data_IF_252315056002
#
_entry.id   IF_252315056002
#
_cell.length_a   1.000
_cell.length_b   1.000
_cell.length_c   1.000
_cell.angle_alpha   90.00
_cell.angle_beta   90.00
_cell.angle_gamma   90.00
#
_symmetry.space_group_name_H-M   'P 1'
#
loop_
_entity.id
_entity.type
_entity.pdbx_description
1 polymer ?
#
# COMPACT_ATOMS: atom_id res chain seq x y z
N UNK A 1 21.87 4.35 84.53
CA UNK A 1 21.95 2.93 84.43
C UNK A 1 21.24 2.31 83.43
N UNK A 2 20.71 2.53 82.06
CA UNK A 2 19.85 1.83 81.13
C UNK A 2 20.31 2.73 79.68
N UNK A 3 21.71 2.13 79.36
CA UNK A 3 21.50 2.85 78.08
C UNK A 3 22.31 2.23 77.24
N UNK A 4 22.78 0.81 77.43
CA UNK A 4 23.57 -0.07 76.82
C UNK A 4 22.55 -1.49 75.71
N UNK A 5 21.38 -1.16 75.25
CA UNK A 5 21.13 -2.32 75.06
C UNK A 5 19.98 -1.98 73.65
N UNK A 6 20.26 -0.70 73.08
CA UNK A 6 19.68 -0.50 71.52
C UNK A 6 20.27 -0.03 70.32
N UNK A 7 21.93 -0.20 71.00
CA UNK A 7 23.10 -0.24 69.37
C UNK A 7 22.60 -1.64 68.70
N UNK A 8 22.61 -2.69 69.28
CA UNK A 8 22.80 -3.84 68.58
C UNK A 8 21.32 -4.14 67.14
N UNK A 9 20.51 -3.80 68.03
CA UNK A 9 18.86 -4.20 66.63
C UNK A 9 18.98 -3.04 65.54
N UNK A 10 19.43 -2.19 65.40
CA UNK A 10 19.55 -0.86 64.26
C UNK A 10 20.78 -1.43 62.99
N UNK A 11 21.49 -1.88 63.76
CA UNK A 11 22.72 -2.45 62.66
C UNK A 11 22.32 -3.61 61.63
N UNK A 12 21.51 -4.48 62.64
CA UNK A 12 21.31 -5.55 61.96
C UNK A 12 19.95 -5.40 60.91
N UNK A 13 19.22 -4.63 61.03
CA UNK A 13 18.11 -4.14 60.22
C UNK A 13 18.13 -3.07 58.87
N UNK A 14 19.49 -2.25 59.13
CA UNK A 14 20.46 -1.90 57.95
C UNK A 14 21.10 -2.39 57.03
N UNK A 15 21.73 -3.80 57.43
CA UNK A 15 22.20 -4.87 56.65
C UNK A 15 21.19 -5.77 55.93
N UNK A 16 20.01 -6.11 56.33
CA UNK A 16 18.97 -6.51 55.91
C UNK A 16 18.31 -5.62 54.72
N UNK A 17 18.34 -4.33 54.66
CA UNK A 17 17.46 -3.92 54.13
C UNK A 17 18.60 -3.39 53.01
N UNK A 18 19.72 -2.96 53.25
CA UNK A 18 20.97 -3.31 52.18
C UNK A 18 20.89 -4.47 51.16
N UNK A 19 20.90 -5.68 51.78
CA UNK A 19 21.18 -6.69 51.31
C UNK A 19 19.82 -6.75 50.41
N UNK A 20 18.41 -6.86 50.56
CA UNK A 20 17.39 -6.91 49.93
C UNK A 20 17.50 -5.50 48.57
N UNK A 21 17.49 -4.62 48.72
CA UNK A 21 18.13 -3.62 48.18
C UNK A 21 18.72 -3.90 46.67
N UNK A 22 20.05 -4.24 47.26
CA UNK A 22 21.07 -4.51 46.04
C UNK A 22 20.57 -5.72 45.63
N UNK A 23 19.62 -6.99 45.47
CA UNK A 23 18.95 -7.96 45.37
C UNK A 23 18.21 -7.63 43.94
N UNK A 24 16.84 -6.62 44.64
CA UNK A 24 16.09 -5.78 44.00
C UNK A 24 16.71 -5.66 42.78
N UNK A 25 17.62 -4.47 43.31
CA UNK A 25 18.55 -3.87 41.86
C UNK A 25 19.09 -4.56 40.37
N UNK A 26 19.82 -5.66 41.74
CA UNK A 26 20.59 -6.87 40.39
C UNK A 26 19.69 -7.58 39.26
N UNK A 27 17.97 -7.66 39.95
CA UNK A 27 17.11 -9.10 39.03
C UNK A 27 16.67 -7.49 38.19
N UNK A 28 15.74 -6.16 38.53
CA UNK A 28 15.55 -5.48 37.78
C UNK A 28 16.67 -5.34 36.59
N UNK A 29 18.19 -4.96 36.87
CA UNK A 29 18.98 -4.85 35.78
C UNK A 29 19.25 -6.01 34.84
N UNK A 30 18.44 -7.36 35.54
CA UNK A 30 19.05 -8.60 34.55
C UNK A 30 17.27 -8.28 33.61
N UNK A 31 16.25 -8.01 34.24
CA UNK A 31 14.79 -8.12 33.38
C UNK A 31 15.18 -7.08 32.11
N UNK A 32 15.58 -5.69 32.75
CA UNK A 32 15.73 -4.87 31.66
C UNK A 32 16.70 -5.14 30.58
N UNK A 33 17.77 -6.15 30.96
CA UNK A 33 18.53 -6.91 29.95
C UNK A 33 18.24 -7.54 28.55
N UNK A 34 17.35 -8.73 29.76
CA UNK A 34 16.33 -9.49 28.78
C UNK A 34 15.75 -8.74 27.91
N UNK A 35 14.91 -7.63 28.44
CA UNK A 35 13.90 -6.58 27.87
C UNK A 35 14.54 -6.29 26.28
N UNK A 36 15.29 -6.16 26.38
CA UNK A 36 16.33 -5.17 25.24
C UNK A 36 17.07 -6.65 24.03
N UNK A 37 16.98 -7.70 24.38
CA UNK A 37 17.12 -9.07 23.26
C UNK A 37 16.11 -9.73 23.25
N UNK A 38 14.67 -9.06 23.23
CA UNK A 38 13.66 -9.24 22.11
C UNK A 38 13.69 -8.08 21.41
N UNK A 39 14.71 -7.55 20.46
CA UNK A 39 14.57 -6.72 19.06
C UNK A 39 14.15 -7.87 18.83
N UNK A 40 12.48 -8.14 18.49
CA UNK A 40 11.47 -8.48 17.78
C UNK A 40 12.69 -8.14 16.67
N UNK A 41 13.06 -9.29 15.59
CA UNK A 41 12.13 -8.78 14.02
C UNK A 41 10.91 -8.24 13.97
N UNK A 42 11.31 -6.85 13.45
CA UNK A 42 10.27 -6.52 13.34
C UNK A 42 10.72 -6.79 12.08
N UNK A 43 9.69 -8.07 11.36
CA UNK A 43 9.80 -8.02 9.91
C UNK A 43 9.01 -6.37 9.74
N UNK A 44 10.06 -5.58 8.91
CA UNK A 44 9.41 -4.39 8.26
C UNK A 44 8.56 -5.24 7.05
N UNK A 45 7.18 -5.73 7.53
CA UNK A 45 6.74 -5.15 6.72
C UNK A 45 6.73 -4.38 5.91
N UNK A 46 6.85 -4.25 4.42
CA UNK A 46 7.18 -3.29 3.56
C UNK A 46 5.46 -3.07 3.21
N UNK A 47 5.12 -2.12 4.23
CA UNK A 47 3.94 -1.79 4.42
C UNK A 47 3.95 -0.79 2.75
N UNK A 48 2.94 -1.89 1.54
CA UNK A 48 2.42 -1.64 0.35
C UNK A 48 1.95 -0.29 1.26
N UNK A 49 2.36 0.68 0.18
CA UNK A 49 1.56 2.12 0.46
C UNK A 49 0.22 2.14 0.68
N UNK A 50 -0.02 1.72 1.84
CA UNK A 50 -1.89 2.08 1.84
C UNK A 50 -2.04 3.04 0.93
N UNK A 51 -3.05 2.88 -0.02
CA UNK A 51 -3.86 3.80 -1.00
C UNK A 51 -3.88 5.23 -0.09
N UNK A 52 -2.91 6.00 0.46
CA UNK A 52 -2.89 7.22 0.58
C UNK A 52 -3.45 7.73 -0.55
N UNK A 53 -4.83 8.06 -0.28
CA UNK A 53 -5.37 8.75 -1.29
C UNK A 53 -5.00 10.05 -2.15
N UNK A 54 -3.35 10.14 -2.73
CA UNK A 54 -3.11 11.31 -3.14
C UNK A 54 -4.32 11.57 -4.15
N UNK A 55 -5.31 12.53 -2.98
CA UNK A 55 -6.75 13.36 -3.76
C UNK A 55 -5.65 13.96 -5.34
N UNK A 56 -5.54 13.33 -5.99
CA UNK A 56 -5.29 14.33 -7.27
C UNK A 56 -6.52 14.93 -7.70
N UNK A 57 -6.72 16.10 -7.25
CA UNK A 57 -8.05 16.98 -8.19
C UNK A 57 -8.12 17.09 -9.13
N UNK A 58 -8.92 16.18 -9.95
CA UNK A 58 -8.79 16.30 -11.53
C UNK A 58 -10.25 17.30 -11.80
N UNK A 59 -10.03 17.62 -13.02
CA UNK A 59 -11.40 18.83 -13.18
C UNK A 59 -12.35 18.58 -13.44
N UNK A 60 -12.55 17.17 -13.85
CA UNK A 60 -13.53 16.61 -14.56
C UNK A 60 -14.26 14.74 -13.91
N UNK A 61 -12.90 14.91 -13.81
CA UNK A 61 -12.71 13.18 -13.00
C UNK A 61 -13.32 13.16 -11.80
N UNK A 62 -14.24 12.25 -11.36
CA UNK A 62 -13.64 11.70 -9.89
C UNK A 62 -13.66 10.74 -9.87
N UNK A 63 -13.91 9.43 -10.63
CA UNK A 63 -12.84 8.11 -10.34
C UNK A 63 -12.56 7.95 -11.57
N UNK A 64 -11.48 6.91 -11.37
CA UNK A 64 -10.74 6.08 -12.33
C UNK A 64 -10.18 4.68 -12.09
N UNK A 65 -10.06 3.73 -12.75
CA UNK A 65 -9.64 2.63 -12.08
C UNK A 65 -9.71 1.29 -13.35
N UNK A 66 -8.45 1.07 -13.37
CA UNK A 66 -8.40 0.14 -14.09
C UNK A 66 -8.04 -1.47 -13.32
N UNK A 67 -8.49 -2.63 -14.17
CA UNK A 67 -8.17 -4.49 -13.80
C UNK A 67 -7.70 -4.55 -15.12
N UNK A 68 -6.46 -5.75 -14.70
CA UNK A 68 -6.65 -7.18 -15.70
C UNK A 68 -6.79 -8.12 -14.62
N UNK A 69 -7.31 -9.40 -15.72
CA UNK A 69 -7.25 -10.22 -14.65
C UNK A 69 -6.80 -11.10 -16.25
N UNK A 70 -6.41 -12.82 -15.79
CA UNK A 70 -5.59 -13.45 -16.53
C UNK A 70 -6.15 -14.91 -16.58
N UNK A 71 -6.33 -15.52 -17.40
CA UNK A 71 -7.19 -17.14 -16.72
C UNK A 71 -7.16 -17.80 -18.39
N UNK A 72 -6.71 -19.03 -18.44
CA UNK A 72 -6.52 -20.16 -19.45
C UNK A 72 -5.71 -18.63 -20.85
N UNK A 73 -4.22 -18.73 -20.32
CA UNK A 73 -3.77 -17.62 -21.54
C UNK A 73 -4.93 -16.43 -22.26
N UNK A 74 -6.44 -15.86 -21.60
CA UNK A 74 -6.55 -15.20 -22.10
C UNK A 74 -6.60 -14.00 -20.91
N UNK A 75 -6.08 -12.78 -21.58
CA UNK A 75 -6.23 -11.54 -20.28
C UNK A 75 -7.60 -10.50 -20.65
N UNK A 76 -8.39 -10.43 -19.78
CA UNK A 76 -9.10 -9.17 -19.26
C UNK A 76 -8.92 -8.11 -18.90
N UNK A 77 -9.00 -7.22 -19.80
CA UNK A 77 -8.65 -6.01 -19.57
C UNK A 77 -10.04 -4.53 -18.90
N UNK A 78 -10.22 -4.46 -18.19
CA UNK A 78 -11.48 -3.33 -17.39
C UNK A 78 -10.75 -2.07 -17.16
N UNK A 79 -10.82 -1.04 -17.83
CA UNK A 79 -11.30 0.13 -17.02
C UNK A 79 -12.55 0.86 -17.05
N UNK A 80 -12.84 1.63 -15.63
CA UNK A 80 -13.70 1.98 -15.18
C UNK A 80 -13.40 3.50 -15.28
N UNK A 81 -14.10 5.04 -15.83
CA UNK A 81 -14.25 6.53 -15.90
C UNK A 81 -15.07 6.71 -15.28
N UNK A 82 -15.57 7.63 -14.66
CA UNK A 82 -16.72 8.63 -13.62
C UNK A 82 -15.83 9.85 -13.66
N UNK A 83 -16.42 10.64 -14.60
CA UNK A 83 -16.67 12.08 -14.91
C UNK A 83 -17.77 12.85 -13.76
N UNK A 84 -17.56 14.21 -13.72
CA UNK A 84 -18.52 14.62 -13.19
C UNK A 84 -19.95 14.99 -13.90
N UNK A 85 -20.83 13.87 -13.36
CA UNK A 85 -22.20 14.55 -13.95
C UNK A 85 -22.61 16.30 -13.97
N UNK A 86 -22.92 16.47 -15.05
CA UNK A 86 -23.18 17.97 -15.66
C UNK A 86 -22.15 18.29 -16.11
N UNK A 87 -21.36 18.25 -16.01
CA UNK A 87 -19.62 18.67 -16.14
C UNK A 87 -19.24 18.07 -17.46
N UNK A 88 -18.95 16.78 -16.99
CA UNK A 88 -18.27 15.71 -18.21
C UNK A 88 -19.34 15.50 -19.66
N UNK A 89 -19.09 16.00 -20.75
CA UNK A 89 -19.32 15.75 -21.81
C UNK A 89 -19.22 14.40 -22.69
N UNK A 90 -18.29 14.07 -22.62
CA UNK A 90 -17.41 12.80 -22.78
C UNK A 90 -15.65 12.47 -22.62
N UNK A 91 -15.81 11.22 -22.46
CA UNK A 91 -14.69 10.25 -22.06
C UNK A 91 -14.22 9.43 -23.66
N UNK A 92 -12.82 9.72 -23.47
CA UNK A 92 -12.35 9.04 -24.57
C UNK A 92 -10.84 7.58 -23.97
N UNK A 93 -11.72 6.18 -23.83
CA UNK A 93 -10.68 5.72 -22.93
C UNK A 93 -9.41 4.62 -24.50
N UNK A 94 -8.37 4.92 -24.25
CA UNK A 94 -7.13 3.92 -24.67
C UNK A 94 -6.84 3.09 -23.81
N UNK A 95 -6.70 1.87 -23.90
CA UNK A 95 -6.50 0.43 -23.26
C UNK A 95 -5.64 0.08 -23.93
N UNK A 96 -4.36 -0.14 -23.20
CA UNK A 96 -2.50 -1.00 -23.70
C UNK A 96 -2.64 -1.54 -22.45
N UNK A 97 -3.06 -3.08 -23.53
CA UNK A 97 -2.15 -4.30 -22.41
C UNK A 97 -0.34 -4.09 -22.96
N UNK A 98 0.56 -4.32 -21.57
CA UNK A 98 1.86 -4.15 -22.02
C UNK A 98 1.75 -5.10 -21.21
N UNK A 99 3.19 -6.33 -22.30
CA UNK A 99 4.28 -7.40 -21.67
C UNK A 99 5.55 -6.82 -21.09
N UNK A 100 6.08 -7.13 -19.80
CA UNK A 100 7.43 -6.68 -19.14
C UNK A 100 8.30 -7.56 -20.16
N UNK A 101 9.17 -6.66 -20.20
CA UNK A 101 10.37 -7.24 -21.25
C UNK A 101 11.67 -6.54 -20.44
N UNK A 102 12.42 -7.63 -19.70
CA UNK A 102 13.31 -6.68 -18.43
C UNK A 102 12.93 -5.97 -17.58
N UNK A 103 13.22 -4.74 -17.61
CA UNK A 103 12.93 -3.36 -17.07
C UNK A 103 11.96 -2.33 -17.68
N UNK A 104 11.56 -2.92 -19.03
CA UNK A 104 10.73 -2.18 -19.76
C UNK A 104 9.83 -2.95 -19.91
N UNK A 105 8.28 -1.99 -20.85
CA UNK A 105 7.25 -2.45 -21.02
C UNK A 105 6.69 -2.47 -22.14
N UNK A 106 6.49 -3.12 -23.06
CA UNK A 106 6.35 -3.67 -24.30
C UNK A 106 4.74 -3.59 -24.87
N UNK A 107 4.17 -2.60 -25.83
CA UNK A 107 2.60 -2.92 -26.35
C UNK A 107 3.12 -4.24 -26.07
N UNK A 108 1.68 -4.61 -26.35
CA UNK A 108 1.14 -6.26 -26.57
C UNK A 108 -0.20 -5.97 -27.31
N UNK A 109 -1.31 -5.12 -26.97
CA UNK A 109 -2.57 -4.82 -27.77
C UNK A 109 -2.93 -3.28 -27.18
N UNK A 110 -3.29 -3.01 -27.78
CA UNK A 110 -4.07 -1.22 -27.35
C UNK A 110 -5.57 -1.74 -28.44
N UNK A 111 -6.55 -0.84 -27.37
CA UNK A 111 -7.99 -0.57 -27.83
C UNK A 111 -8.43 1.05 -27.76
N UNK A 112 -9.19 1.48 -28.34
CA UNK A 112 -9.39 3.01 -28.06
C UNK A 112 -11.06 2.87 -27.97
N UNK A 113 -11.99 3.46 -27.33
CA UNK A 113 -13.37 4.00 -27.67
C UNK A 113 -14.27 5.02 -26.91
N UNK A 114 -14.36 5.58 -27.55
CA UNK A 114 -15.67 7.00 -27.11
C UNK A 114 -16.55 6.78 -26.70
N UNK A 115 -16.59 7.59 -25.42
CA UNK A 115 -18.11 7.34 -24.55
C UNK A 115 -18.91 9.01 -24.88
N UNK A 116 -19.91 9.36 -24.79
CA UNK A 116 -20.74 10.41 -24.75
C UNK A 116 -21.29 10.47 -23.80
N UNK A 117 -20.86 10.63 -22.62
CA UNK A 117 -21.25 10.16 -21.23
C UNK A 117 -20.55 10.36 -20.00
N UNK A 118 -20.68 10.77 -18.81
CA UNK A 118 -19.86 11.20 -18.06
C UNK A 118 -19.50 10.05 -17.02
N UNK A 119 -19.71 8.85 -17.51
CA UNK A 119 -19.38 7.54 -16.61
C UNK A 119 -19.21 6.38 -18.02
N UNK A 120 -18.04 5.77 -18.68
CA UNK A 120 -17.55 4.64 -19.11
C UNK A 120 -17.22 3.52 -18.36
N UNK A 121 -17.58 2.10 -18.53
CA UNK A 121 -16.70 1.19 -18.73
C UNK A 121 -16.48 0.68 -19.95
N UNK A 122 -15.31 0.36 -19.79
CA UNK A 122 -14.74 -0.05 -21.12
C UNK A 122 -13.78 -1.42 -20.77
N UNK A 123 -14.02 -2.62 -21.41
CA UNK A 123 -13.89 -3.98 -21.52
C UNK A 123 -13.44 -4.46 -22.74
N UNK A 124 -11.80 -5.20 -22.68
CA UNK A 124 -11.78 -5.77 -24.09
C UNK A 124 -10.88 -7.17 -23.41
N UNK A 125 -10.67 -7.99 -24.39
CA UNK A 125 -9.96 -9.40 -23.80
C UNK A 125 -8.69 -9.79 -24.64
N UNK A 126 -8.02 -10.15 -24.71
CA UNK A 126 -7.19 -10.95 -25.38
C UNK A 126 -6.77 -12.36 -25.44
N UNK A 127 -6.76 -12.82 -26.36
CA UNK A 127 -6.65 -14.79 -26.09
C UNK A 127 -5.09 -15.09 -26.48
N UNK A 128 -4.26 -16.29 -26.47
CA UNK A 128 -3.14 -16.82 -27.14
C UNK A 128 -2.43 -15.71 -26.39
N UNK A 129 -2.53 -15.65 -25.05
CA UNK A 129 -0.88 -14.90 -24.50
C UNK A 129 0.17 -15.72 -24.33
N UNK A 130 1.18 -15.41 -24.83
CA UNK A 130 2.41 -16.39 -24.10
C UNK A 130 3.22 -16.36 -22.42
N UNK A 131 3.74 -16.74 -22.07
CA UNK A 131 4.19 -16.74 -20.71
C UNK A 131 4.99 -15.61 -20.54
N UNK A 132 4.74 -14.42 -19.38
CA UNK A 132 5.16 -13.69 -18.55
C UNK A 132 4.30 -12.89 -17.82
N UNK A 133 4.64 -11.57 -17.72
CA UNK A 133 4.16 -10.36 -16.95
C UNK A 133 3.20 -9.37 -17.47
N UNK A 134 2.16 -9.37 -17.42
CA UNK A 134 1.30 -8.44 -18.27
C UNK A 134 0.95 -7.23 -17.01
N UNK A 135 0.31 -5.89 -17.56
CA UNK A 135 -0.23 -4.70 -17.10
C UNK A 135 -1.28 -4.00 -17.84
N UNK A 136 -2.30 -3.60 -17.44
CA UNK A 136 -2.49 -2.70 -18.28
C UNK A 136 -2.53 -1.14 -18.26
N UNK A 137 -1.86 -0.30 -18.72
CA UNK A 137 -1.99 1.09 -19.19
C UNK A 137 -3.45 1.79 -19.65
N UNK A 138 -4.17 2.36 -18.72
CA UNK A 138 -5.60 2.86 -19.54
C UNK A 138 -5.13 4.61 -19.47
N UNK A 139 -5.37 4.77 -20.67
CA UNK A 139 -5.45 6.51 -20.55
C UNK A 139 -6.73 7.01 -21.04
N UNK A 140 -7.11 7.96 -20.42
CA UNK A 140 -8.81 8.26 -20.51
C UNK A 140 -8.45 9.99 -20.82
N UNK A 141 -9.07 10.43 -21.74
CA UNK A 141 -9.46 12.20 -22.11
C UNK A 141 -10.64 11.87 -21.55
N UNK A 142 -11.02 13.14 -20.29
CA UNK A 142 -12.22 13.16 -19.80
C UNK A 142 -12.60 14.69 -20.30
N UNK A 143 -13.44 15.03 -20.83
CA UNK A 143 -13.93 16.34 -21.66
C UNK A 143 -14.90 16.58 -21.21
N UNK A 144 -14.91 18.19 -21.15
CA UNK A 144 -15.63 18.91 -20.98
C UNK A 144 -16.06 20.40 -21.89
N UNK A 145 -16.96 20.26 -22.68
CA UNK A 145 -17.18 20.66 -24.23
C UNK A 145 -16.16 20.73 -24.85
N UNK A 146 -15.32 21.33 -25.37
CA UNK A 146 -13.74 21.32 -25.94
C UNK A 146 -12.84 21.37 -25.52
N UNK A 147 -12.59 21.42 -24.29
CA UNK A 147 -11.65 21.59 -22.56
C UNK A 147 -11.77 19.79 -22.37
N UNK A 148 -10.35 19.53 -21.99
CA UNK A 148 -10.06 18.28 -21.66
C UNK A 148 -8.57 17.77 -20.47
N UNK A 149 -8.92 16.88 -19.91
CA UNK A 149 -7.43 16.42 -19.27
C UNK A 149 -7.42 15.37 -19.27
N UNK A 150 -5.98 14.74 -19.16
CA UNK A 150 -5.47 13.36 -19.67
C UNK A 150 -5.53 12.84 -18.05
N UNK A 151 -5.79 11.64 -18.22
CA UNK A 151 -5.43 10.70 -17.01
C UNK A 151 -4.92 9.54 -17.63
N UNK A 152 -3.37 8.70 -16.63
CA UNK A 152 -3.38 7.90 -17.14
C UNK A 152 -2.55 6.89 -15.83
N UNK A 153 -3.57 5.53 -15.89
CA UNK A 153 -3.40 4.53 -14.76
C UNK A 153 -2.69 3.70 -15.27
N UNK A 154 -2.05 2.85 -14.25
CA UNK A 154 -1.92 1.28 -14.72
C UNK A 154 -2.64 0.25 -13.50
N UNK A 155 -2.87 -0.58 -13.97
CA UNK A 155 -3.24 -2.04 -13.23
C UNK A 155 -2.50 -2.45 -12.65
N UNK A 156 -2.77 -3.22 -11.05
CA UNK A 156 -1.51 -4.22 -11.13
C UNK A 156 -1.25 -5.18 -12.04
N UNK A 157 -0.11 -5.64 -11.76
CA UNK A 157 0.77 -6.31 -12.54
C UNK A 157 0.10 -8.13 -12.39
N UNK A 158 0.28 -9.32 -13.14
CA UNK A 158 -0.48 -10.62 -13.67
C UNK A 158 0.02 -11.27 -14.58
N UNK A 159 0.77 -12.39 -14.00
CA UNK A 159 1.06 -13.27 -14.40
C UNK A 159 0.80 -14.22 -15.63
N UNK A 160 1.55 -14.70 -16.94
CA UNK A 160 0.23 -15.73 -17.26
C UNK A 160 1.65 -16.59 -17.54
#
# INVERSE_FOLDING_TARGET
EITTRLVGSEMCIRDRLTCKQKVISTIISVVIMLCLSLTAFAETELQTPSDDDISVCYLYTDKISGTLSISNKAATCKSTVRGISGTTTKIVITQTLQKKNGSSWNKYSSWTKTFNSWYAIYSNSKESLSSGTYRVKTVAKVYNGSAYETITIYSKTVSC
#
